data_IF_783660825304
#
_entry.id   IF_783660825304
#
_cell.length_a   1.000
_cell.length_b   1.000
_cell.length_c   1.000
_cell.angle_alpha   90.00
_cell.angle_beta   90.00
_cell.angle_gamma   90.00
#
_symmetry.space_group_name_H-M   'P 1'
#
loop_
_entity.id
_entity.type
_entity.pdbx_description
1 polymer ?
#
# COMPACT_ATOMS: atom_id res chain seq x y z
N UNK A 1 0.27 24.10 34.59
CA UNK A 1 -0.55 23.64 34.64
C UNK A 1 -0.53 22.17 33.61
N UNK A 2 1.05 21.63 33.48
CA UNK A 2 1.39 20.63 33.11
C UNK A 2 1.16 19.69 34.13
N UNK A 3 0.70 18.18 33.14
CA UNK A 3 0.89 17.14 33.64
C UNK A 3 2.11 16.41 34.44
N UNK A 4 2.17 16.25 35.88
CA UNK A 4 3.12 16.18 36.39
C UNK A 4 2.71 15.90 38.01
N UNK A 5 3.72 15.13 38.69
CA UNK A 5 3.61 15.68 40.19
C UNK A 5 4.21 16.69 41.15
N UNK A 6 3.87 17.63 41.30
CA UNK A 6 3.71 19.15 42.26
C UNK A 6 3.84 18.59 43.39
N UNK A 7 5.19 18.52 44.44
CA UNK A 7 5.11 18.84 45.70
C UNK A 7 5.12 20.20 46.39
N UNK A 8 5.24 20.33 47.66
CA UNK A 8 5.52 21.47 48.87
C UNK A 8 4.63 22.75 47.94
N UNK A 9 3.12 21.82 48.39
CA UNK A 9 2.27 23.17 47.98
C UNK A 9 2.11 23.87 49.04
N UNK A 10 2.16 25.08 48.94
CA UNK A 10 1.73 25.84 50.72
C UNK A 10 0.54 26.33 50.42
N UNK A 11 -0.53 26.31 51.27
CA UNK A 11 -1.33 27.18 51.48
C UNK A 11 -1.35 28.60 52.16
N UNK A 12 -1.49 29.93 51.21
CA UNK A 12 -0.92 30.86 51.99
C UNK A 12 -2.64 31.44 52.06
N UNK A 13 -2.97 31.73 53.70
CA UNK A 13 -3.89 32.69 53.97
C UNK A 13 -3.95 33.79 53.21
N UNK A 14 -4.62 34.46 52.20
CA UNK A 14 -3.96 35.71 51.81
C UNK A 14 -5.69 36.65 52.55
N UNK A 15 -5.47 37.15 53.52
CA UNK A 15 -7.04 37.26 54.35
C UNK A 15 -6.47 37.94 55.24
N UNK A 16 -6.02 39.34 55.89
CA UNK A 16 -5.77 39.96 57.34
C UNK A 16 -7.23 40.52 57.55
N UNK A 17 -8.09 39.70 57.75
CA UNK A 17 -9.48 40.11 58.34
C UNK A 17 -9.12 39.60 59.97
N UNK A 18 -8.96 41.05 60.55
CA UNK A 18 -8.50 41.04 62.43
C UNK A 18 -10.03 40.74 62.85
N UNK A 19 -11.34 40.08 62.56
CA UNK A 19 -12.31 39.15 62.79
C UNK A 19 -12.19 37.49 62.86
N UNK A 20 -11.35 37.19 62.67
CA UNK A 20 -11.36 35.50 62.55
C UNK A 20 -10.68 34.97 63.86
N UNK A 21 -11.30 35.65 65.20
CA UNK A 21 -10.59 35.13 66.44
C UNK A 21 -10.32 34.08 66.73
N UNK A 22 -10.75 32.77 65.68
CA UNK A 22 -10.99 31.40 66.26
C UNK A 22 -9.87 30.54 64.86
N UNK A 23 -9.13 31.06 64.48
CA UNK A 23 -8.10 30.16 63.70
C UNK A 23 -6.33 30.30 64.40
N UNK A 24 -5.84 30.06 65.00
CA UNK A 24 -4.48 29.59 65.58
C UNK A 24 -4.24 28.58 64.10
N UNK A 25 -3.20 29.31 63.17
CA UNK A 25 -2.23 28.33 62.57
C UNK A 25 -1.25 27.92 63.17
N UNK A 26 -1.17 26.92 63.29
CA UNK A 26 0.17 25.98 64.04
C UNK A 26 1.15 26.31 63.07
N UNK A 27 2.45 26.76 63.61
CA UNK A 27 3.58 26.81 62.70
C UNK A 27 4.09 25.39 62.67
N UNK A 28 3.68 24.33 63.50
CA UNK A 28 3.98 22.75 63.09
C UNK A 28 3.17 21.64 63.00
N UNK A 29 3.44 21.12 61.96
CA UNK A 29 2.64 19.72 61.78
C UNK A 29 1.82 20.21 60.16
N UNK A 30 1.75 21.36 59.68
CA UNK A 30 1.38 21.27 58.35
C UNK A 30 2.62 20.44 57.39
N UNK A 31 1.80 19.10 56.41
CA UNK A 31 2.60 19.27 55.71
C UNK A 31 2.09 19.16 54.47
N UNK A 32 3.24 19.73 53.74
CA UNK A 32 3.11 20.26 52.35
C UNK A 32 2.09 18.87 51.48
N UNK A 33 1.20 19.62 50.70
CA UNK A 33 0.21 19.19 50.23
C UNK A 33 1.12 18.29 48.78
N UNK A 34 0.14 17.70 48.12
CA UNK A 34 0.77 17.09 46.83
C UNK A 34 -0.58 17.18 45.92
N UNK A 35 -0.58 17.49 44.32
CA UNK A 35 -1.15 17.57 43.54
C UNK A 35 -0.63 16.80 42.40
N UNK A 36 -1.38 16.14 41.76
CA UNK A 36 -0.82 15.19 40.76
C UNK A 36 -1.88 15.50 39.46
N UNK A 37 -1.24 15.89 38.69
CA UNK A 37 -2.34 16.42 37.11
C UNK A 37 -2.06 15.25 36.13
N UNK A 38 -2.62 14.19 35.79
CA UNK A 38 -2.57 13.20 35.08
C UNK A 38 -2.52 13.62 33.61
N UNK A 39 -1.66 13.15 32.73
CA UNK A 39 -1.75 13.10 31.27
C UNK A 39 -3.53 13.03 30.73
N UNK A 40 -3.56 13.48 29.86
CA UNK A 40 -4.94 13.51 29.19
C UNK A 40 -4.93 12.22 27.65
N UNK A 41 -6.13 11.67 27.94
CA UNK A 41 -5.46 10.47 26.61
C UNK A 41 -6.24 10.98 25.29
N UNK A 42 -5.00 10.59 24.61
CA UNK A 42 -6.05 11.00 23.00
C UNK A 42 -5.88 9.96 21.72
N UNK A 43 -6.90 9.89 21.19
CA UNK A 43 -6.99 8.85 19.79
C UNK A 43 -6.77 9.74 18.55
N UNK A 44 -6.74 8.98 17.75
CA UNK A 44 -6.86 9.13 16.51
C UNK A 44 -8.32 8.87 15.43
N UNK A 45 -8.76 9.60 14.60
CA UNK A 45 -9.71 9.34 13.76
C UNK A 45 -9.38 9.44 12.54
N UNK A 46 -10.65 9.57 11.87
CA UNK A 46 -10.67 10.24 10.24
C UNK A 46 -9.20 9.64 9.45
N UNK A 47 -8.71 8.14 9.39
CA UNK A 47 -7.60 8.22 8.60
C UNK A 47 -7.84 6.89 7.18
N UNK A 48 -7.13 7.34 6.28
CA UNK A 48 -8.00 7.39 4.96
C UNK A 48 -6.75 6.90 4.42
N UNK A 49 -6.46 5.28 3.48
CA UNK A 49 -5.26 4.97 2.74
C UNK A 49 -5.42 4.95 0.95
N UNK A 50 -4.55 5.53 0.79
CA UNK A 50 -4.27 5.00 -1.31
C UNK A 50 -4.87 3.92 -1.77
N UNK A 51 -5.89 3.81 -2.79
CA UNK A 51 -5.25 2.52 -3.36
C UNK A 51 -4.35 2.80 -3.85
N UNK A 52 -3.80 1.46 -5.00
CA UNK A 52 -2.71 0.93 -5.24
C UNK A 52 -3.00 0.56 -6.43
N UNK A 53 -2.28 0.20 -7.63
CA UNK A 53 -2.52 -1.19 -8.89
C UNK A 53 -1.04 -2.21 -7.93
N UNK A 54 -2.02 -3.05 -8.37
CA UNK A 54 -0.31 -4.37 -7.61
C UNK A 54 0.63 -3.93 -8.37
N UNK A 55 1.60 -4.31 -7.13
CA UNK A 55 3.09 -3.87 -7.41
C UNK A 55 3.71 -5.06 -6.66
N UNK A 56 3.01 -6.29 -6.28
CA UNK A 56 3.66 -7.20 -6.10
C UNK A 56 4.22 -7.31 -4.61
N UNK A 57 3.64 -5.54 -3.69
CA UNK A 57 3.97 -5.68 -2.30
C UNK A 57 2.96 -4.89 -1.29
N UNK A 58 3.07 -5.66 -0.10
CA UNK A 58 2.37 -5.01 1.10
C UNK A 58 2.26 -3.48 1.55
N UNK A 59 3.02 -2.57 0.69
CA UNK A 59 3.78 -1.36 1.03
C UNK A 59 1.88 -0.16 0.77
N UNK A 60 2.04 0.16 1.60
CA UNK A 60 0.47 1.04 1.75
C UNK A 60 1.29 2.86 1.78
N UNK A 61 0.00 3.79 1.35
CA UNK A 61 -0.25 5.16 1.78
C UNK A 61 -1.37 5.11 2.62
N UNK A 62 -1.04 6.46 3.29
CA UNK A 62 -2.37 7.18 3.82
C UNK A 62 -2.40 8.40 2.74
N UNK A 63 -3.56 8.45 2.37
CA UNK A 63 -4.16 9.71 1.84
C UNK A 63 -4.37 10.89 2.69
N UNK A 64 -4.74 10.86 4.27
CA UNK A 64 -4.91 11.14 5.54
C UNK A 64 -4.69 10.41 6.22
N UNK A 65 -3.28 10.99 7.68
CA UNK A 65 -2.83 10.03 8.33
C UNK A 65 -3.83 10.15 9.65
N UNK A 66 -4.82 11.11 9.70
CA UNK A 66 -6.15 11.00 10.57
C UNK A 66 -6.03 12.85 11.65
N UNK A 67 -6.55 12.70 12.67
CA UNK A 67 -6.81 13.81 13.08
C UNK A 67 -6.96 12.92 14.85
N UNK A 68 -6.03 14.08 15.66
CA UNK A 68 -6.25 14.01 16.85
C UNK A 68 -7.68 14.47 18.14
N UNK A 69 -7.99 13.25 18.63
CA UNK A 69 -9.23 13.59 19.53
C UNK A 69 -8.88 13.28 20.36
N UNK A 70 -9.55 14.16 21.78
CA UNK A 70 -9.37 14.76 23.24
C UNK A 70 -8.31 15.50 23.89
N UNK A 71 -7.97 16.65 22.11
CA UNK A 71 -7.47 17.46 23.03
C UNK A 71 -8.39 18.54 23.77
N UNK A 72 -7.42 19.09 24.80
CA UNK A 72 -8.48 20.47 25.34
C UNK A 72 -8.67 21.52 24.79
N UNK A 73 -9.73 22.07 24.40
CA UNK A 73 -9.77 23.28 23.61
C UNK A 73 -9.35 24.47 23.59
N UNK A 74 -8.51 24.55 22.35
CA UNK A 74 -7.89 25.89 22.16
C UNK A 74 -6.70 25.14 22.01
N UNK A 75 -6.02 24.11 22.52
CA UNK A 75 -4.88 23.40 22.43
C UNK A 75 -4.56 22.77 21.17
N UNK A 76 -3.78 22.65 20.85
CA UNK A 76 -2.85 21.61 19.74
C UNK A 76 -1.57 21.34 19.49
N UNK A 77 -1.17 19.94 18.80
CA UNK A 77 -0.50 19.11 18.48
C UNK A 77 0.25 18.71 17.13
N UNK A 78 1.20 18.12 17.14
CA UNK A 78 1.52 17.58 15.55
C UNK A 78 1.60 16.33 16.16
N UNK A 79 0.48 15.80 15.11
CA UNK A 79 0.27 14.06 14.80
C UNK A 79 1.43 13.78 13.84
N UNK A 80 2.57 13.12 14.16
CA UNK A 80 3.58 12.23 13.31
C UNK A 80 3.24 11.62 12.14
N UNK A 81 3.54 11.55 11.11
CA UNK A 81 3.23 10.45 10.26
C UNK A 81 3.23 9.06 11.40
N UNK A 82 3.07 7.81 10.53
CA UNK A 82 2.97 6.75 11.28
C UNK A 82 4.39 6.11 10.18
N UNK A 83 4.80 5.18 11.41
CA UNK A 83 6.51 4.74 10.87
C UNK A 83 6.13 3.08 9.97
N UNK A 84 5.22 2.76 10.00
CA UNK A 84 4.56 1.59 8.98
C UNK A 84 3.56 1.74 8.59
N UNK A 85 2.78 1.77 7.32
CA UNK A 85 1.58 1.52 6.47
C UNK A 85 1.34 0.14 5.57
N UNK A 86 0.76 -0.86 5.53
CA UNK A 86 1.00 -1.79 5.03
C UNK A 86 -0.27 -2.67 4.78
N UNK A 87 -0.74 -3.02 3.83
CA UNK A 87 -2.00 -3.96 2.99
C UNK A 87 -2.05 -5.05 4.30
N UNK A 88 -3.33 -5.77 4.74
CA UNK A 88 -3.04 -7.19 4.97
C UNK A 88 -2.90 -8.53 3.95
N UNK A 89 -2.92 -7.86 2.79
CA UNK A 89 -2.49 -8.55 1.63
C UNK A 89 -1.82 -8.19 0.53
N UNK A 90 -1.04 -8.61 -0.22
CA UNK A 90 -0.38 -7.82 -1.59
C UNK A 90 -1.00 -7.88 -2.81
N UNK A 91 -2.07 -9.03 -2.71
CA UNK A 91 -3.03 -9.11 -3.75
C UNK A 91 -4.32 -8.19 -4.34
N UNK A 92 -4.70 -8.46 -5.70
CA UNK A 92 -6.11 -7.70 -5.85
C UNK A 92 -6.99 -7.97 -5.26
N UNK A 93 -7.62 -6.87 -4.70
CA UNK A 93 -9.41 -7.13 -3.81
C UNK A 93 -9.64 -5.72 -3.31
N UNK A 94 -10.84 -5.87 -3.48
CA UNK A 94 -11.17 -4.15 -2.55
C UNK A 94 -11.57 -4.90 -1.45
N UNK A 95 -11.76 -3.21 -0.67
CA UNK A 95 -11.69 -3.31 0.82
C UNK A 95 -10.96 -3.70 1.60
N UNK A 96 -9.46 -4.25 0.98
CA UNK A 96 -8.53 -4.63 1.72
C UNK A 96 -7.83 -4.20 3.20
N UNK A 97 -7.87 -4.83 4.00
CA UNK A 97 -7.10 -3.67 5.27
C UNK A 97 -5.86 -2.98 5.22
N UNK A 98 -5.71 -2.01 5.54
CA UNK A 98 -4.12 -1.03 5.61
C UNK A 98 -4.38 -0.45 7.11
N UNK A 99 -3.11 -1.20 7.70
CA UNK A 99 -2.74 -1.19 9.65
C UNK A 99 -1.44 0.25 9.27
N UNK A 100 -1.73 1.07 9.66
CA UNK A 100 -0.64 1.73 10.32
C UNK A 100 -0.58 1.91 11.77
N UNK A 101 1.12 1.75 12.02
CA UNK A 101 1.63 1.87 13.30
C UNK A 101 2.74 2.69 13.57
N UNK A 102 2.97 3.07 14.32
CA UNK A 102 4.24 3.87 15.39
C UNK A 102 3.92 5.51 14.91
N UNK A 103 2.87 5.60 15.51
CA UNK A 103 2.24 7.17 15.44
C UNK A 103 2.61 7.79 16.72
N UNK A 104 3.15 8.78 16.81
CA UNK A 104 3.68 9.78 17.79
C UNK A 104 2.66 10.71 17.50
N UNK A 105 2.70 11.49 18.93
CA UNK A 105 2.55 12.95 19.07
C UNK A 105 4.02 14.17 19.36
N UNK A 106 3.79 15.59 18.71
CA UNK A 106 4.68 15.97 19.04
C UNK A 106 4.30 17.68 20.10
N UNK A 107 4.94 18.77 20.34
CA UNK A 107 4.63 19.59 20.74
C UNK A 107 4.56 20.49 18.97
N UNK A 108 3.58 21.36 19.56
CA UNK A 108 3.19 22.27 18.98
C UNK A 108 2.90 23.82 19.28
N UNK A 109 3.80 24.81 18.88
CA UNK A 109 3.87 26.05 19.43
C UNK A 109 4.15 26.28 20.97
N UNK A 110 3.50 26.39 22.27
CA UNK A 110 3.04 26.32 23.58
C UNK A 110 2.72 25.26 24.01
N UNK A 111 2.22 24.19 23.25
CA UNK A 111 1.30 23.21 23.44
C UNK A 111 2.34 22.00 23.65
N UNK A 112 2.26 21.12 24.77
CA UNK A 112 3.07 20.13 25.16
C UNK A 112 2.21 18.53 24.76
N UNK A 113 2.88 18.00 24.31
CA UNK A 113 2.79 16.72 24.12
C UNK A 113 2.85 15.82 25.03
N UNK A 114 3.91 16.28 26.02
CA UNK A 114 3.90 15.27 27.71
C UNK A 114 2.98 15.57 28.38
N UNK A 115 2.24 16.75 28.49
CA UNK A 115 0.30 16.57 28.81
C UNK A 115 0.04 15.60 28.92
N UNK A 116 0.00 14.59 27.26
CA UNK A 116 -1.09 13.63 26.60
C UNK A 116 -0.42 12.44 26.57
N UNK A 117 -1.35 11.47 26.49
CA UNK A 117 -0.75 9.60 26.45
C UNK A 117 -1.80 9.51 24.85
N UNK A 118 -1.21 9.10 24.00
CA UNK A 118 -1.31 8.65 22.41
C UNK A 118 -1.82 7.35 23.36
N UNK A 119 -3.08 7.07 22.98
CA UNK A 119 -3.60 5.61 23.45
C UNK A 119 -3.35 4.64 21.89
N UNK A 120 -3.85 5.76 20.99
CA UNK A 120 -3.86 4.87 19.53
C UNK A 120 -2.66 5.27 18.80
N UNK A 121 -1.87 3.93 19.26
CA UNK A 121 -0.40 3.61 18.75
C UNK A 121 -0.60 3.04 17.27
N UNK A 122 -1.47 1.86 16.88
CA UNK A 122 -2.10 1.71 15.27
C UNK A 122 -3.69 1.67 15.32
N UNK A 123 -3.97 2.50 13.92
CA UNK A 123 -4.82 2.30 13.24
C UNK A 123 -5.31 1.18 12.03
N UNK A 124 -6.54 1.47 11.49
CA UNK A 124 -7.06 0.60 10.38
C UNK A 124 -7.68 1.09 9.66
N UNK A 125 -7.25 0.92 8.50
CA UNK A 125 -8.70 1.72 7.32
C UNK A 125 -8.75 0.31 6.09
N UNK A 126 -9.24 1.04 5.25
CA UNK A 126 -9.69 -0.25 3.61
C UNK A 126 -9.29 0.51 2.73
N UNK A 127 -8.63 0.09 1.40
CA UNK A 127 -8.44 0.35 0.80
C UNK A 127 -8.02 -0.97 -0.99
N UNK A 128 -8.04 -0.08 -2.11
CA UNK A 128 -8.44 -1.45 -3.36
C UNK A 128 -6.72 -1.36 -3.70
N UNK A 129 -6.58 -2.47 -3.83
CA UNK A 129 -5.71 -3.10 -5.00
C UNK A 129 -6.12 -3.29 -6.57
N UNK A 130 -5.88 -2.49 -7.68
CA UNK A 130 -6.54 -2.63 -8.62
C UNK A 130 -4.93 -3.91 -9.12
N UNK A 131 -5.53 -4.69 -10.39
CA UNK A 131 -4.90 -5.18 -11.54
C UNK A 131 -3.89 -4.42 -12.31
N UNK A 132 -2.72 -4.87 -12.84
CA UNK A 132 -1.78 -4.40 -13.18
C UNK A 132 -1.93 -5.06 -14.41
N UNK A 133 -1.37 -3.96 -15.54
CA UNK A 133 -1.14 -4.70 -17.31
C UNK A 133 0.04 -5.03 -17.46
N UNK A 134 -0.75 -6.25 -18.13
CA UNK A 134 0.38 -7.68 -18.90
C UNK A 134 0.49 -7.70 -19.87
N UNK A 135 1.41 -7.41 -20.91
CA UNK A 135 1.46 -7.52 -22.43
C UNK A 135 1.60 -8.68 -22.83
N UNK A 136 1.30 -9.85 -23.21
CA UNK A 136 2.01 -10.65 -24.04
C UNK A 136 1.88 -10.71 -25.49
N UNK A 137 3.01 -10.73 -25.94
CA UNK A 137 3.55 -10.55 -27.46
C UNK A 137 3.80 -11.91 -27.88
N UNK A 138 3.49 -12.55 -29.03
CA UNK A 138 3.37 -14.02 -29.58
C UNK A 138 4.49 -13.67 -30.26
N UNK A 139 5.74 -14.28 -30.72
CA UNK A 139 7.22 -14.18 -30.61
C UNK A 139 6.73 -14.40 -32.85
N UNK A 140 7.36 -13.55 -33.43
CA UNK A 140 7.35 -13.85 -34.61
C UNK A 140 8.16 -15.28 -35.07
N UNK A 141 7.68 -16.07 -35.76
CA UNK A 141 8.28 -17.13 -36.31
C UNK A 141 8.23 -17.44 -38.17
N UNK A 142 9.29 -17.98 -38.36
CA UNK A 142 9.71 -18.13 -40.05
C UNK A 142 9.90 -19.84 -40.19
N UNK A 143 9.30 -20.07 -40.81
CA UNK A 143 9.22 -21.60 -41.78
C UNK A 143 9.44 -21.42 -43.30
N UNK A 144 10.16 -22.26 -44.00
CA UNK A 144 10.39 -22.74 -45.42
C UNK A 144 9.48 -23.41 -45.29
N UNK A 145 8.67 -23.23 -46.90
CA UNK A 145 7.75 -24.29 -47.44
C UNK A 145 8.02 -25.85 -47.89
N UNK A 146 7.35 -26.65 -46.76
CA UNK A 146 7.62 -28.35 -46.72
C UNK A 146 6.50 -28.99 -47.05
N UNK A 147 5.31 -27.86 -47.68
CA UNK A 147 3.78 -28.53 -47.68
C UNK A 147 3.06 -29.80 -46.53
N UNK A 148 3.33 -28.80 -45.00
CA UNK A 148 3.13 -29.37 -43.87
C UNK A 148 2.35 -28.21 -43.22
N UNK A 149 1.50 -28.26 -42.87
CA UNK A 149 0.75 -27.24 -41.90
C UNK A 149 1.79 -26.78 -41.02
N UNK A 150 1.03 -25.75 -40.22
CA UNK A 150 1.89 -25.32 -39.36
C UNK A 150 0.67 -25.04 -38.32
N UNK A 151 1.36 -25.46 -37.03
CA UNK A 151 0.39 -25.50 -36.16
C UNK A 151 1.20 -25.21 -34.77
N UNK A 152 0.81 -24.56 -33.74
CA UNK A 152 1.44 -23.93 -32.73
C UNK A 152 2.24 -22.18 -32.65
N UNK A 153 3.15 -22.14 -32.28
CA UNK A 153 3.83 -20.66 -32.35
C UNK A 153 4.99 -20.48 -32.15
N UNK A 154 6.34 -19.83 -31.65
CA UNK A 154 6.94 -19.67 -31.40
C UNK A 154 7.41 -19.16 -29.89
N UNK A 155 6.56 -19.00 -29.14
CA UNK A 155 6.85 -18.47 -27.56
C UNK A 155 6.07 -17.55 -27.62
N UNK A 156 6.31 -16.71 -26.17
CA UNK A 156 5.62 -15.77 -25.70
C UNK A 156 6.48 -14.80 -25.06
N UNK A 157 6.51 -13.22 -25.39
CA UNK A 157 7.26 -12.37 -24.53
C UNK A 157 6.25 -11.54 -23.69
N UNK A 158 6.68 -11.41 -22.63
CA UNK A 158 5.91 -10.16 -21.72
C UNK A 158 6.60 -9.55 -21.19
N UNK A 159 5.60 -8.12 -21.04
CA UNK A 159 6.55 -7.05 -20.63
C UNK A 159 5.20 -6.80 -19.43
N UNK A 160 5.50 -5.53 -18.25
CA UNK A 160 4.72 -5.63 -17.19
C UNK A 160 4.56 -6.60 -15.99
N UNK A 161 5.30 -7.50 -15.86
CA UNK A 161 5.64 -8.41 -14.74
C UNK A 161 6.13 -6.86 -13.29
N UNK A 162 5.53 -7.18 -12.49
CA UNK A 162 6.18 -6.58 -11.25
C UNK A 162 6.98 -7.61 -10.24
N UNK A 163 7.75 -6.59 -9.55
CA UNK A 163 8.48 -7.47 -8.41
C UNK A 163 9.60 -8.51 -8.45
N UNK A 164 9.56 -8.64 -10.09
CA UNK A 164 10.85 -9.76 -10.14
C UNK A 164 9.86 -11.14 -10.35
N UNK A 165 8.46 -10.77 -10.95
CA UNK A 165 7.41 -11.92 -10.95
C UNK A 165 7.54 -12.04 -12.62
N UNK A 166 7.19 -13.39 -12.52
CA UNK A 166 7.09 -14.39 -14.22
C UNK A 166 6.09 -15.28 -14.66
N UNK A 167 6.31 -15.45 -15.38
CA UNK A 167 5.04 -16.46 -15.96
C UNK A 167 4.38 -17.22 -15.44
N UNK A 168 5.73 -17.96 -14.52
CA UNK A 168 4.99 -19.31 -13.57
C UNK A 168 3.59 -18.92 -13.07
N UNK A 169 3.36 -17.22 -11.97
CA UNK A 169 2.33 -17.33 -11.74
C UNK A 169 1.08 -16.89 -12.69
N UNK A 170 0.85 -17.11 -13.55
CA UNK A 170 0.39 -17.43 -14.82
C UNK A 170 -0.65 -18.32 -14.36
N UNK A 171 -2.14 -18.62 -14.68
CA UNK A 171 -3.20 -19.61 -14.49
C UNK A 171 -3.53 -19.78 -16.01
N UNK A 172 -4.23 -20.87 -16.23
CA UNK A 172 -4.37 -20.91 -17.77
C UNK A 172 -3.68 -21.68 -18.69
N UNK A 173 -3.85 -22.13 -19.87
CA UNK A 173 -2.75 -22.44 -20.54
C UNK A 173 -3.06 -21.44 -22.42
N UNK A 174 -1.63 -21.54 -22.55
CA UNK A 174 -1.53 -20.78 -23.56
C UNK A 174 -2.13 -21.71 -25.08
N UNK A 175 -3.12 -20.82 -25.88
CA UNK A 175 -3.65 -21.44 -26.80
C UNK A 175 -3.21 -20.55 -28.34
N UNK A 176 -2.63 -20.95 -29.23
CA UNK A 176 -2.19 -20.37 -30.62
C UNK A 176 -3.63 -20.41 -31.52
N UNK A 177 -3.74 -19.90 -31.88
CA UNK A 177 -4.71 -19.13 -32.61
C UNK A 177 -4.50 -18.13 -33.91
N UNK A 178 -4.89 -17.63 -35.28
CA UNK A 178 -5.06 -16.70 -36.07
C UNK A 178 -4.94 -17.80 -36.95
N UNK A 179 -4.04 -16.44 -38.57
CA UNK A 179 -4.66 -17.26 -39.42
C UNK A 179 -3.13 -18.09 -40.24
N UNK A 180 -2.40 -18.13 -38.92
CA UNK A 180 -1.40 -19.00 -38.90
C UNK A 180 -1.71 -20.61 -38.90
N UNK A 181 -2.95 -20.92 -37.63
CA UNK A 181 -2.93 -22.17 -37.88
C UNK A 181 -3.90 -22.67 -39.27
N UNK A 182 -2.51 -23.84 -39.58
CA UNK A 182 -3.15 -24.59 -40.41
C UNK A 182 -2.49 -24.11 -42.13
N UNK A 183 -1.85 -23.11 -42.13
CA UNK A 183 -0.88 -22.69 -43.28
C UNK A 183 -0.09 -23.40 -43.60
N UNK A 184 -0.05 -23.30 -44.78
CA UNK A 184 0.80 -23.95 -45.53
C UNK A 184 1.56 -23.61 -46.82
N UNK A 185 0.70 -22.74 -47.35
CA UNK A 185 1.52 -22.06 -48.87
C UNK A 185 2.27 -21.00 -48.23
N UNK A 186 3.16 -20.00 -49.01
CA UNK A 186 3.88 -19.34 -48.70
C UNK A 186 3.26 -17.74 -48.68
N UNK A 187 3.82 -16.89 -47.58
CA UNK A 187 2.90 -16.10 -47.33
C UNK A 187 3.07 -15.49 -45.76
N UNK A 188 2.53 -14.36 -45.28
CA UNK A 188 2.30 -14.18 -44.19
C UNK A 188 1.01 -14.10 -43.42
N UNK A 189 1.46 -14.67 -42.35
CA UNK A 189 -0.06 -15.24 -40.79
C UNK A 189 0.47 -14.54 -39.64
N UNK A 190 -0.67 -14.06 -39.51
CA UNK A 190 -1.10 -14.27 -37.73
C UNK A 190 -1.09 -15.00 -37.33
N UNK A 191 -0.40 -15.13 -35.80
CA UNK A 191 -0.23 -15.66 -34.85
C UNK A 191 -0.70 -14.99 -33.77
N UNK A 192 -1.78 -15.74 -33.27
CA UNK A 192 -2.90 -14.72 -32.17
C UNK A 192 -2.33 -15.85 -31.35
N UNK A 193 -2.83 -15.29 -29.50
CA UNK A 193 -2.61 -16.17 -28.43
C UNK A 193 -4.02 -15.67 -27.35
N UNK A 194 -4.25 -16.43 -26.64
CA UNK A 194 -5.18 -17.08 -25.91
C UNK A 194 -5.16 -17.45 -24.61
N UNK A 195 -6.01 -17.26 -23.41
CA UNK A 195 -6.01 -18.62 -22.67
C UNK A 195 -5.30 -18.96 -21.56
N UNK A 196 -4.53 -17.90 -21.25
CA UNK A 196 -3.44 -17.67 -19.76
C UNK A 196 -4.91 -16.38 -18.78
N UNK A 197 -4.20 -16.98 -17.77
CA UNK A 197 -5.11 -16.42 -16.75
C UNK A 197 -4.31 -15.41 -15.14
N UNK A 198 -5.38 -14.80 -14.79
CA UNK A 198 -4.34 -13.87 -13.48
C UNK A 198 -5.41 -13.16 -13.12
N UNK A 199 -5.11 -13.67 -11.74
CA UNK A 199 -5.82 -12.61 -10.52
C UNK A 199 -5.26 -11.07 -10.29
N UNK A 200 -4.04 -10.83 -10.61
CA UNK A 200 -3.14 -9.89 -9.97
C UNK A 200 -3.12 -8.71 -11.43
N UNK A 201 -2.83 -9.73 -12.56
CA UNK A 201 -2.72 -8.75 -14.27
C UNK A 201 -3.95 -8.98 -14.72
N UNK A 202 -4.25 -7.36 -15.14
CA UNK A 202 -4.90 -7.59 -16.98
C UNK A 202 -4.37 -8.05 -17.83
N UNK A 203 -4.43 -9.03 -18.78
CA UNK A 203 -3.71 -9.54 -20.03
C UNK A 203 -3.91 -9.04 -20.95
N UNK A 204 -3.82 -8.78 -22.25
CA UNK A 204 -3.54 -8.20 -22.87
C UNK A 204 -2.73 -9.04 -24.04
N UNK A 205 -2.68 -9.69 -25.12
CA UNK A 205 -2.44 -10.35 -26.07
C UNK A 205 -1.81 -9.34 -27.21
N UNK A 206 -0.67 -9.42 -27.75
CA UNK A 206 -0.02 -8.92 -29.02
C UNK A 206 0.17 -9.91 -30.11
N UNK A 207 -0.04 -9.51 -31.41
CA UNK A 207 0.42 -10.85 -32.20
C UNK A 207 1.34 -10.68 -32.81
N UNK A 208 2.03 -12.06 -32.83
CA UNK A 208 3.48 -12.33 -33.63
C UNK A 208 2.69 -12.28 -35.46
N UNK A 209 4.07 -12.69 -36.25
CA UNK A 209 3.55 -13.23 -37.56
C UNK A 209 4.67 -14.43 -37.93
N UNK A 210 3.59 -15.19 -38.61
CA UNK A 210 4.25 -16.15 -39.73
C UNK A 210 5.14 -15.94 -40.85
N UNK A 211 5.98 -16.26 -40.83
CA UNK A 211 6.65 -15.91 -42.50
C UNK A 211 6.77 -17.41 -43.24
N UNK A 212 5.77 -17.97 -44.01
CA UNK A 212 6.26 -18.82 -44.50
C UNK A 212 6.95 -18.68 -46.01
N UNK A 213 8.15 -19.38 -45.96
CA UNK A 213 9.01 -18.71 -47.23
C UNK A 213 9.15 -19.66 -48.13
N UNK A 214 9.32 -19.28 -49.65
CA UNK A 214 9.71 -20.22 -50.74
C UNK A 214 10.62 -21.35 -50.37
N UNK A 215 10.44 -22.28 -50.64
CA UNK A 215 12.08 -23.15 -51.10
C UNK A 215 12.50 -23.34 -52.65
N UNK A 216 14.25 -23.49 -52.02
CA UNK A 216 14.67 -22.90 -53.45
C UNK A 216 14.51 -24.81 -53.93
N UNK A 217 14.99 -25.05 -55.37
CA UNK A 217 14.38 -25.85 -56.48
C UNK A 217 15.71 -25.79 -57.27
N UNK A 218 16.50 -27.09 -56.97
CA UNK A 218 17.94 -27.06 -57.47
C UNK A 218 17.15 -27.97 -59.16
N UNK A 219 17.46 -27.68 -60.15
CA UNK A 219 17.81 -28.37 -61.09
C UNK A 219 19.14 -29.38 -61.81
N UNK A 220 18.97 -30.60 -60.97
CA UNK A 220 20.33 -31.27 -61.50
C UNK A 220 19.82 -31.81 -62.75
N UNK A 221 21.20 -32.82 -63.52
CA UNK A 221 21.35 -33.85 -64.52
C UNK A 221 20.10 -33.30 -66.38
N UNK A 222 20.61 -31.71 -66.71
CA UNK A 222 20.05 -31.55 -67.97
C UNK A 222 21.34 -32.28 -68.77
N UNK A 223 20.69 -33.66 -69.41
CA UNK A 223 21.79 -33.89 -70.40
C UNK A 223 20.92 -33.48 -71.57
#
# INVERSE_FOLDING_TARGET
KDAGTYSNIKVALNGTSATDKFLTISSSGNTDGKLTINKKDLTISNITANNKTYDGTTTATLSNIGTLVGLVTGEDLVLNNPTSVIFSSKDVADGIVVTATGYTIADKDSFKASNYNLIDTSKTTTANISKADLTATLNDDVKTYDGTSYSGGNGITYNGFVNGETASLLGGNLVYSGTSQGAKDTGNYIISGSGLTSNNYNISFVDGKLTINKKDLTISNIT
#
